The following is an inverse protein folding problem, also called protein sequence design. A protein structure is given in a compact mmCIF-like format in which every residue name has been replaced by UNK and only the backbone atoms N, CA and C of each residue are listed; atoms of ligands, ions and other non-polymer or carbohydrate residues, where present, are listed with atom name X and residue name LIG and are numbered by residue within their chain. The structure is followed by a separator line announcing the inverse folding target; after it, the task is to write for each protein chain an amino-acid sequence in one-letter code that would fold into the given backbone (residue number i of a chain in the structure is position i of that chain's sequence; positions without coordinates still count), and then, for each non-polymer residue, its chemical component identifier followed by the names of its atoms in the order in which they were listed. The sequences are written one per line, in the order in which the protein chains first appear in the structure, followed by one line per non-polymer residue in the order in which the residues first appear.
data_IF_701192181069
#
_entry.id   IF_701192181069
#
_cell.length_a   1.000
_cell.length_b   1.000
_cell.length_c   1.000
_cell.angle_alpha   90.00
_cell.angle_beta   90.00
_cell.angle_gamma   90.00
#
_symmetry.space_group_name_H-M   'P 1'
#
loop_
_entity.id
_entity.type
_entity.pdbx_description
1 polymer ?
#
# COMPACT_ATOMS: atom_id res chain seq x y z
N UNK A 1 24.58 18.10 52.28
CA UNK A 1 25.07 18.23 50.85
C UNK A 1 24.60 16.61 50.37
N UNK A 2 24.58 15.78 50.74
CA UNK A 2 24.72 14.05 50.07
C UNK A 2 22.80 13.90 49.47
N UNK A 3 21.73 14.57 50.16
CA UNK A 3 20.79 14.48 49.53
C UNK A 3 20.11 15.24 48.31
N UNK A 4 20.75 16.40 48.31
CA UNK A 4 20.82 17.77 46.96
C UNK A 4 21.34 16.49 45.79
N UNK A 5 22.52 16.01 45.52
CA UNK A 5 23.49 14.88 44.62
C UNK A 5 22.43 13.75 44.22
N UNK A 6 22.13 13.30 45.43
CA UNK A 6 20.80 12.24 45.06
C UNK A 6 19.72 12.39 44.26
N UNK A 7 18.86 13.70 44.64
CA UNK A 7 17.88 14.26 43.83
C UNK A 7 18.58 14.68 42.26
N UNK A 8 19.34 15.12 42.05
CA UNK A 8 19.84 15.62 40.92
C UNK A 8 20.62 13.98 39.84
N UNK A 9 20.80 13.20 40.71
CA UNK A 9 21.09 11.84 39.71
C UNK A 9 19.61 11.02 39.41
N UNK A 10 18.57 11.13 40.47
CA UNK A 10 17.63 10.32 40.06
C UNK A 10 16.78 11.20 38.86
N UNK A 11 16.66 12.45 38.80
CA UNK A 11 16.35 13.62 38.03
C UNK A 11 16.62 13.23 36.49
N UNK A 12 18.24 13.17 36.48
CA UNK A 12 18.94 12.60 35.14
C UNK A 12 18.48 10.92 34.69
N UNK A 13 18.63 10.79 35.72
CA UNK A 13 18.17 9.11 35.32
C UNK A 13 16.91 9.00 34.35
N UNK A 14 15.90 9.84 35.11
CA UNK A 14 14.59 9.63 34.53
C UNK A 14 14.51 10.94 32.97
N UNK A 15 15.48 11.12 32.86
CA UNK A 15 15.19 12.11 31.29
C UNK A 15 16.09 11.57 30.91
N UNK A 16 17.57 10.06 31.11
CA UNK A 16 17.41 9.45 30.35
C UNK A 16 16.83 8.26 29.73
N UNK A 17 15.74 7.93 30.34
CA UNK A 17 14.60 6.87 30.03
C UNK A 17 13.56 7.36 29.28
N UNK A 18 13.39 9.07 29.04
CA UNK A 18 12.35 9.49 28.12
C UNK A 18 12.64 9.37 26.84
N UNK A 19 13.62 8.83 25.98
CA UNK A 19 13.82 9.37 24.53
C UNK A 19 14.08 7.86 24.03
N UNK A 20 13.95 6.48 24.83
CA UNK A 20 13.59 5.31 23.74
C UNK A 20 12.53 4.99 23.51
N UNK A 21 11.66 5.86 23.50
CA UNK A 21 10.36 5.34 22.92
C UNK A 21 9.39 5.59 21.48
N UNK A 22 10.44 5.96 20.91
CA UNK A 22 9.50 6.22 19.20
C UNK A 22 10.46 5.85 18.51
N UNK A 23 10.43 3.84 18.08
CA UNK A 23 10.52 3.54 17.00
C UNK A 23 9.82 3.79 16.06
N UNK A 24 10.35 4.95 15.42
CA UNK A 24 9.43 5.20 14.16
C UNK A 24 9.68 3.96 13.39
N UNK A 25 8.74 3.06 13.21
CA UNK A 25 8.57 1.95 12.40
C UNK A 25 8.60 2.48 10.82
N UNK A 26 9.95 2.30 10.30
CA UNK A 26 10.63 2.44 9.15
C UNK A 26 9.79 1.72 7.97
N UNK A 27 9.49 2.49 7.29
CA UNK A 27 8.71 1.50 6.38
C UNK A 27 9.81 0.97 5.29
N UNK A 28 9.94 0.00 5.35
CA UNK A 28 11.16 -1.14 4.71
C UNK A 28 10.77 -0.91 3.38
N UNK A 29 10.14 -1.06 2.50
CA UNK A 29 9.16 -0.76 1.13
C UNK A 29 9.98 0.20 0.43
N UNK A 30 11.16 0.75 0.60
CA UNK A 30 11.92 1.56 -0.28
C UNK A 30 11.02 2.34 -1.36
N UNK A 31 11.45 2.00 -2.41
CA UNK A 31 11.00 3.41 -3.14
C UNK A 31 9.22 2.96 -3.65
N UNK A 32 9.15 1.85 -3.47
CA UNK A 32 8.01 1.26 -3.50
C UNK A 32 6.64 2.01 -2.55
N UNK A 33 6.97 2.29 -1.23
CA UNK A 33 6.45 3.00 -0.56
C UNK A 33 5.83 4.51 -1.31
N UNK A 34 4.65 4.83 -0.87
CA UNK A 34 3.68 5.76 -1.21
C UNK A 34 2.48 6.08 -2.11
N UNK A 35 2.19 7.11 -2.75
CA UNK A 35 0.93 6.76 -3.77
C UNK A 35 1.39 6.63 -5.17
N UNK A 36 0.86 5.63 -6.13
CA UNK A 36 1.10 5.66 -7.46
C UNK A 36 -0.17 5.46 -8.16
N UNK A 37 -0.29 6.93 -9.07
CA UNK A 37 -1.67 7.00 -10.10
C UNK A 37 -1.37 6.33 -11.17
N UNK A 38 -2.90 5.29 -11.08
CA UNK A 38 -2.28 4.58 -12.04
C UNK A 38 -2.78 5.42 -13.39
N UNK A 39 -1.99 4.80 -14.37
CA UNK A 39 -1.92 6.09 -15.65
C UNK A 39 -2.96 5.71 -16.92
N UNK A 40 -2.48 4.35 -17.09
CA UNK A 40 -2.80 3.48 -18.45
C UNK A 40 -3.07 1.93 -17.88
N UNK A 41 -3.80 1.75 -18.76
CA UNK A 41 -3.92 0.06 -18.67
C UNK A 41 -3.73 -0.56 -20.16
N UNK A 42 -2.99 -1.41 -20.23
CA UNK A 42 -2.70 -2.11 -21.95
C UNK A 42 -3.49 -3.24 -21.87
N UNK A 43 -4.74 -3.79 -22.87
CA UNK A 43 -4.81 -5.44 -22.90
C UNK A 43 -3.72 -5.74 -23.58
N UNK A 44 -3.00 -7.30 -23.46
CA UNK A 44 -2.22 -7.81 -23.90
C UNK A 44 -2.55 -8.57 -25.06
N UNK A 45 -3.78 -8.92 -25.03
CA UNK A 45 -4.42 -10.08 -25.67
C UNK A 45 -5.08 -9.33 -26.99
N UNK A 46 -5.22 -7.74 -26.69
CA UNK A 46 -6.31 -7.21 -27.87
C UNK A 46 -5.80 -6.17 -28.60
N UNK A 47 -4.61 -5.91 -27.92
CA UNK A 47 -4.13 -4.55 -27.92
C UNK A 47 -4.65 -3.44 -27.67
N UNK A 48 -5.64 -3.70 -26.86
CA UNK A 48 -6.55 -2.25 -26.31
C UNK A 48 -5.80 -1.52 -25.22
N UNK A 49 -5.93 -0.35 -25.47
CA UNK A 49 -5.00 0.45 -24.48
C UNK A 49 -6.36 1.62 -24.02
N UNK A 50 -5.96 1.84 -22.45
CA UNK A 50 -7.19 2.79 -21.89
C UNK A 50 -6.41 3.91 -21.32
N UNK A 51 -6.20 4.84 -21.54
CA UNK A 51 -5.56 6.27 -20.85
C UNK A 51 -6.73 6.40 -19.28
N UNK A 52 -5.77 6.10 -18.70
CA UNK A 52 -6.33 6.67 -17.14
C UNK A 52 -6.12 7.83 -16.54
N UNK A 53 -5.20 8.37 -17.22
CA UNK A 53 -4.19 9.85 -17.00
C UNK A 53 -5.02 10.58 -15.84
N UNK A 54 -6.50 10.56 -16.57
CA UNK A 54 -8.16 11.73 -15.91
C UNK A 54 -8.34 10.94 -14.73
N UNK A 55 -8.24 9.50 -15.05
CA UNK A 55 -9.55 8.68 -13.93
C UNK A 55 -8.25 8.82 -12.87
N UNK A 56 -9.44 8.91 -11.32
CA UNK A 56 -8.29 9.22 -9.76
C UNK A 56 -8.12 7.71 -9.03
N UNK A 57 -7.93 6.61 -10.32
CA UNK A 57 -7.20 5.35 -9.37
C UNK A 57 -5.55 5.51 -9.17
N UNK A 58 -5.80 5.30 -7.48
CA UNK A 58 -4.47 5.11 -7.02
C UNK A 58 -4.05 3.81 -6.25
N UNK A 59 -2.97 3.42 -6.19
CA UNK A 59 -2.37 2.18 -5.27
C UNK A 59 -1.36 2.93 -4.39
N UNK A 60 -1.73 3.07 -2.78
CA UNK A 60 -1.32 3.45 -1.78
C UNK A 60 -0.07 2.13 -1.29
N UNK A 61 0.73 2.43 -1.18
CA UNK A 61 1.84 1.22 -0.22
C UNK A 61 2.62 1.94 1.24
N UNK A 62 2.23 1.39 2.31
CA UNK A 62 2.00 1.64 3.44
C UNK A 62 2.10 0.11 4.23
N UNK A 63 3.64 0.65 4.95
CA UNK A 63 4.17 -0.76 5.59
C UNK A 63 3.92 -2.32 5.32
N UNK A 64 3.20 -3.03 5.94
CA UNK A 64 2.84 -4.19 5.00
C UNK A 64 1.22 -4.86 4.49
N UNK A 65 0.74 -3.11 4.25
CA UNK A 65 -0.67 -3.44 3.50
C UNK A 65 -0.29 -2.63 1.78
N UNK A 66 -0.81 -2.67 0.69
CA UNK A 66 -0.83 -2.00 -0.24
C UNK A 66 -2.31 -1.63 -0.48
N UNK A 67 -3.17 -0.44 -0.63
CA UNK A 67 -4.97 -0.35 -0.50
C UNK A 67 -4.40 0.56 -2.22
N UNK A 68 -5.66 -0.22 -3.04
CA UNK A 68 -6.13 0.71 -3.95
C UNK A 68 -7.81 1.33 -3.72
N UNK A 69 -7.93 2.33 -4.43
CA UNK A 69 -8.84 3.13 -4.29
C UNK A 69 -9.30 4.26 -5.68
N UNK A 70 -10.31 4.46 -5.91
CA UNK A 70 -10.83 5.26 -7.10
C UNK A 70 -11.32 6.92 -5.66
N UNK A 71 -10.52 7.52 -5.74
CA UNK A 71 -10.55 8.78 -5.04
C UNK A 71 -11.84 9.94 -5.07
N UNK A 72 -12.67 9.77 -6.29
CA UNK A 72 -13.99 10.54 -6.37
C UNK A 72 -14.87 9.64 -5.63
N UNK A 73 -14.93 8.58 -5.44
CA UNK A 73 -16.12 7.99 -4.49
C UNK A 73 -15.06 7.77 -2.98
N UNK A 74 -15.87 8.26 -2.30
CA UNK A 74 -15.25 8.25 -0.81
C UNK A 74 -15.82 6.78 -0.46
N UNK A 75 -15.17 6.20 0.63
CA UNK A 75 -15.22 5.05 0.87
C UNK A 75 -14.73 3.93 0.20
N UNK A 76 -14.31 4.10 -0.57
CA UNK A 76 -14.77 2.96 -1.82
C UNK A 76 -13.14 2.50 -1.77
N UNK A 77 -12.34 1.20 -1.98
CA UNK A 77 -11.32 0.99 -2.22
C UNK A 77 -10.76 -0.55 -1.41
N UNK A 78 -9.68 -1.21 -1.24
CA UNK A 78 -9.63 -2.65 -1.07
C UNK A 78 -8.09 -2.58 -0.58
N UNK A 79 -7.85 -3.22 0.28
CA UNK A 79 -6.75 -3.66 0.94
C UNK A 79 -5.89 -4.83 0.45
N UNK A 80 -4.98 -4.90 0.44
CA UNK A 80 -4.52 -6.51 0.15
C UNK A 80 -2.91 -6.47 1.13
N UNK A 81 -2.82 -7.59 1.63
CA UNK A 81 -1.36 -8.11 1.41
C UNK A 81 -0.31 -8.00 0.73
N UNK A 82 0.78 -8.09 0.38
CA UNK A 82 1.96 -7.96 -0.81
C UNK A 82 3.11 -8.60 -0.03
N UNK A 83 3.75 -8.76 -1.36
CA UNK A 83 5.21 -9.20 -1.26
C UNK A 83 5.98 -8.52 -2.29
N UNK A 84 7.07 -8.09 -2.13
CA UNK A 84 7.84 -7.18 -2.87
C UNK A 84 9.04 -7.87 -2.95
N UNK A 85 9.52 -9.16 -3.85
CA UNK A 85 10.37 -9.62 -3.56
C UNK A 85 10.96 -9.84 -5.65
N UNK A 86 12.05 -9.88 -5.52
CA UNK A 86 13.22 -10.43 -6.68
C UNK A 86 12.21 -9.41 -7.36
N UNK A 87 11.75 -10.10 -8.94
CA UNK A 87 10.96 -9.29 -10.21
C UNK A 87 9.50 -8.80 -10.11
N UNK A 88 8.91 -9.45 -8.85
CA UNK A 88 7.06 -9.39 -8.95
C UNK A 88 7.22 -8.52 -7.59
N UNK A 89 5.86 -8.16 -7.69
CA UNK A 89 4.92 -7.76 -6.75
C UNK A 89 3.60 -8.73 -6.73
N UNK A 90 3.63 -9.57 -5.52
CA UNK A 90 2.48 -10.21 -5.56
C UNK A 90 1.50 -9.84 -4.14
N UNK A 91 -0.05 -9.53 -4.79
CA UNK A 91 -1.09 -9.05 -3.99
C UNK A 91 -1.53 -9.98 -3.84
N UNK A 92 -2.44 -10.38 -2.56
CA UNK A 92 -3.00 -11.40 -1.69
C UNK A 92 -3.91 -11.27 -0.71
N UNK A 93 -4.86 -11.78 -0.32
CA UNK A 93 -5.99 -11.20 0.73
C UNK A 93 -6.70 -10.10 0.33
N UNK A 94 -7.33 -10.00 -0.47
CA UNK A 94 -8.24 -8.60 -0.91
C UNK A 94 -9.09 -8.34 0.81
N UNK A 95 -9.38 -7.71 0.64
CA UNK A 95 -10.40 -7.03 1.87
C UNK A 95 -10.90 -5.56 1.48
N UNK A 96 -12.63 -5.62 1.63
CA UNK A 96 -13.15 -3.98 1.57
C UNK A 96 -12.47 -3.13 2.53
N UNK A 97 -12.41 -2.05 2.25
CA UNK A 97 -11.97 -0.97 2.92
C UNK A 97 -13.73 -0.22 3.76
N UNK A 98 -14.34 -1.28 4.98
CA UNK A 98 -15.72 -1.13 5.37
C UNK A 98 -15.43 -0.19 6.31
N UNK A 99 -14.50 0.38 6.80
CA UNK A 99 -14.19 1.59 7.72
C UNK A 99 -13.78 0.70 9.12
N UNK A 100 -12.77 0.73 9.40
CA UNK A 100 -12.13 0.42 10.90
C UNK A 100 -12.73 0.78 12.23
N UNK A 101 -14.13 1.17 12.26
CA UNK A 101 -14.92 2.19 13.38
C UNK A 101 -16.04 0.72 13.96
N UNK A 102 -16.13 -0.24 13.62
CA UNK A 102 -17.44 -1.07 13.77
C UNK A 102 -16.21 -2.38 14.22
N UNK A 103 -16.69 -2.83 15.26
CA UNK A 103 -16.58 -3.93 16.24
C UNK A 103 -17.63 -4.82 15.40
N UNK A 104 -17.45 -5.84 14.68
CA UNK A 104 -18.31 -6.38 13.88
C UNK A 104 -18.16 -6.99 12.63
N UNK A 105 -19.13 -7.68 12.11
CA UNK A 105 -19.74 -8.09 10.94
C UNK A 105 -19.47 -6.91 9.72
N UNK A 106 -19.70 -5.77 10.10
CA UNK A 106 -19.10 -4.55 9.37
C UNK A 106 -17.77 -4.10 8.99
N UNK A 107 -17.08 -4.50 9.62
CA UNK A 107 -15.57 -4.12 9.32
C UNK A 107 -15.18 -4.62 7.85
N UNK A 108 -13.84 -4.81 7.72
CA UNK A 108 -13.32 -5.01 6.53
C UNK A 108 -13.25 -6.48 6.15
N UNK A 109 -14.12 -6.89 5.10
CA UNK A 109 -14.71 -8.14 4.59
C UNK A 109 -13.53 -9.01 3.74
N UNK A 110 -13.56 -10.12 3.46
CA UNK A 110 -12.54 -10.74 2.26
C UNK A 110 -13.59 -10.62 1.09
N UNK A 111 -12.67 -10.36 0.12
CA UNK A 111 -13.12 -10.37 -1.02
C UNK A 111 -12.97 -11.66 -2.20
N UNK A 112 -14.36 -12.10 -2.25
CA UNK A 112 -14.44 -13.61 -2.83
C UNK A 112 -14.81 -13.43 -4.58
N UNK A 113 -15.12 -12.13 -5.37
CA UNK A 113 -15.47 -12.01 -6.22
C UNK A 113 -14.64 -10.85 -6.74
N UNK A 114 -13.50 -11.05 -8.29
CA UNK A 114 -12.58 -10.62 -8.29
C UNK A 114 -13.06 -9.65 -9.62
N UNK A 115 -14.45 -9.58 -9.90
CA UNK A 115 -14.79 -8.46 -10.14
C UNK A 115 -14.91 -7.00 -9.86
N UNK A 116 -14.72 -7.06 -8.59
CA UNK A 116 -14.53 -5.72 -7.71
C UNK A 116 -13.35 -5.18 -7.63
N UNK A 117 -12.59 -6.12 -8.31
CA UNK A 117 -10.87 -5.80 -8.52
C UNK A 117 -10.38 -5.26 -9.48
N UNK A 118 -10.91 -6.09 -10.76
CA UNK A 118 -10.76 -5.13 -11.98
C UNK A 118 -10.59 -3.72 -12.65
N UNK A 119 -11.67 -2.72 -12.22
CA UNK A 119 -11.29 -1.62 -12.54
C UNK A 119 -9.82 -0.82 -11.76
N UNK A 120 -9.05 -2.12 -11.32
CA UNK A 120 -8.03 -1.28 -10.49
C UNK A 120 -6.90 -1.92 -10.90
N UNK A 121 -7.11 -2.99 -12.34
CA UNK A 121 -5.99 -3.72 -13.03
C UNK A 121 -5.88 -5.06 -12.82
N UNK A 122 -6.27 -5.45 -11.60
CA UNK A 122 -6.69 -6.90 -10.86
C UNK A 122 -7.01 -7.68 -11.20
N UNK A 123 -7.33 -8.94 -11.79
CA UNK A 123 -7.97 -9.95 -12.00
C UNK A 123 -7.69 -11.10 -11.72
N UNK A 124 -7.03 -11.17 -10.41
CA UNK A 124 -7.14 -12.54 -9.57
C UNK A 124 -6.97 -11.95 -8.04
N UNK A 125 -7.62 -13.19 -7.30
CA UNK A 125 -7.83 -12.61 -5.81
C UNK A 125 -6.22 -12.78 -5.13
N UNK A 126 -5.60 -14.06 -5.72
CA UNK A 126 -4.26 -13.56 -5.78
C UNK A 126 -3.68 -13.23 -7.08
N UNK A 127 -2.76 -12.37 -7.33
CA UNK A 127 -2.31 -11.46 -8.25
C UNK A 127 -0.89 -11.34 -8.40
N UNK A 128 0.20 -12.01 -9.49
CA UNK A 128 1.75 -11.73 -9.47
C UNK A 128 1.84 -10.54 -10.50
N UNK A 129 2.14 -9.79 -10.11
CA UNK A 129 2.74 -8.74 -11.25
C UNK A 129 4.26 -9.28 -11.71
N UNK A 130 4.79 -9.22 -13.06
CA UNK A 130 5.94 -9.13 -13.04
C UNK A 130 6.24 -7.28 -13.27
N UNK A 131 7.28 -6.67 -12.42
CA UNK A 131 7.77 -5.47 -12.77
C UNK A 131 8.62 -5.26 -13.72
N UNK A 132 8.63 -4.84 -15.08
CA UNK A 132 8.65 -4.69 -16.10
C UNK A 132 9.74 -3.19 -16.12
N UNK A 133 9.35 -2.58 -15.43
CA UNK A 133 9.67 -1.12 -14.70
C UNK A 133 9.70 -0.81 -13.53
N UNK A 134 10.59 -0.42 -12.60
CA UNK A 134 10.62 0.41 -11.20
C UNK A 134 12.10 1.09 -10.85
N UNK A 135 11.63 2.33 -10.56
CA UNK A 135 12.14 3.38 -10.41
C UNK A 135 11.37 4.07 -8.79
N UNK A 136 12.17 5.10 -8.48
CA UNK A 136 11.76 6.38 -7.41
C UNK A 136 10.18 6.63 -8.17
N UNK A 137 10.06 7.31 -9.58
CA UNK A 137 9.27 7.98 -9.80
C UNK A 137 8.38 6.76 -10.76
N UNK A 138 8.65 5.91 -11.48
CA UNK A 138 7.76 5.25 -12.53
C UNK A 138 7.47 3.93 -12.18
N UNK A 139 6.46 2.94 -12.36
CA UNK A 139 6.35 1.70 -11.95
C UNK A 139 5.87 0.95 -13.01
N UNK A 140 6.21 -0.14 -13.96
CA UNK A 140 5.30 -0.64 -15.31
C UNK A 140 5.50 -2.30 -14.32
N UNK A 141 4.10 -2.39 -14.35
CA UNK A 141 3.66 -4.28 -13.70
C UNK A 141 2.92 -4.57 -15.14
N UNK A 142 2.89 -6.39 -15.34
CA UNK A 142 2.50 -6.67 -16.09
C UNK A 142 1.72 -8.46 -15.74
N UNK A 143 0.53 -8.96 -16.45
CA UNK A 143 0.25 -10.09 -16.25
C UNK A 143 0.44 -10.86 -17.40
N UNK A 144 -0.09 -12.14 -17.78
CA UNK A 144 -0.78 -12.67 -19.09
C UNK A 144 -1.36 -11.79 -19.78
N UNK A 145 -2.23 -11.27 -18.97
CA UNK A 145 -3.36 -10.16 -19.54
C UNK A 145 -3.34 -9.18 -19.74
N UNK A 146 -2.77 -7.90 -19.03
CA UNK A 146 -2.74 -6.54 -18.84
C UNK A 146 -1.02 -6.11 -18.39
N UNK A 147 -0.69 -4.91 -19.03
CA UNK A 147 -0.11 -4.42 -18.33
C UNK A 147 -0.28 -2.78 -17.68
N UNK A 148 0.08 -2.68 -16.31
CA UNK A 148 -0.20 -1.68 -15.81
C UNK A 148 0.80 0.01 -15.64
N UNK A 149 0.70 0.85 -15.80
CA UNK A 149 1.36 1.89 -15.77
C UNK A 149 0.96 3.24 -14.78
N UNK A 150 2.00 2.92 -13.95
CA UNK A 150 2.09 4.51 -12.94
C UNK A 150 3.08 5.24 -12.70
N UNK A 151 2.37 6.25 -12.15
CA UNK A 151 3.43 7.25 -11.85
C UNK A 151 3.54 7.50 -10.60
N UNK A 152 4.34 7.72 -9.35
CA UNK A 152 4.15 8.11 -8.19
C UNK A 152 4.36 9.71 -8.07
N UNK A 153 2.95 9.79 -7.00
CA UNK A 153 2.81 11.31 -6.81
C UNK A 153 3.93 11.65 -5.75
#
# INVERSE_FOLDING_TARGET
MMRRHILSIMMAMALAMGVASCELERDHNGDLAGYWHLERVDTLQTGGVKDMSRDRVFWAVQGKLLMVRNTVEPYTGFFFRFDNSGDYLILSNPHSNGGHQTDGAEGDQPITDVKYLAPYGINSLEEHFHKDQFTSSRLTLSTDKLRLYFKKL
#
